data_IF_246066182444
#
_entry.id   IF_246066182444
#
_cell.length_a   1.000
_cell.length_b   1.000
_cell.length_c   1.000
_cell.angle_alpha   90.00
_cell.angle_beta   90.00
_cell.angle_gamma   90.00
#
_symmetry.space_group_name_H-M   'P 1'
#
loop_
_entity.id
_entity.type
_entity.pdbx_description
1 polymer ?
#
# COMPACT_ATOMS: atom_id res chain seq x y z
N UNK A 1 -20.33 23.53 -7.15
CA UNK A 1 -21.46 23.91 -6.52
C UNK A 1 -22.12 25.46 -6.88
N UNK A 2 -21.29 26.37 -7.39
CA UNK A 2 -21.59 27.60 -7.53
C UNK A 2 -22.24 27.68 -8.99
N UNK A 3 -22.04 26.82 -10.33
CA UNK A 3 -22.63 26.23 -10.73
C UNK A 3 -24.58 25.71 -10.86
N UNK A 4 -24.56 24.97 -10.04
CA UNK A 4 -25.65 24.29 -9.59
C UNK A 4 -26.31 25.71 -8.71
N UNK A 5 -25.83 26.16 -8.12
CA UNK A 5 -26.90 27.14 -7.26
C UNK A 5 -27.16 28.13 -7.76
N UNK A 6 -26.21 28.98 -9.56
CA UNK A 6 -26.93 29.60 -10.55
C UNK A 6 -27.81 29.33 -10.92
N UNK A 7 -27.72 27.50 -11.85
CA UNK A 7 -29.18 27.80 -12.42
C UNK A 7 -30.70 26.82 -11.34
N UNK A 8 -30.30 26.54 -10.25
CA UNK A 8 -30.97 26.35 -9.64
C UNK A 8 -31.43 27.49 -8.04
N UNK A 9 -31.27 28.22 -7.74
CA UNK A 9 -31.40 29.62 -6.85
C UNK A 9 -31.99 29.34 -6.01
N UNK A 10 -33.34 28.73 -5.78
CA UNK A 10 -34.14 28.29 -5.45
C UNK A 10 -34.11 27.03 -4.30
N UNK A 11 -33.08 26.39 -4.33
CA UNK A 11 -32.57 25.23 -3.64
C UNK A 11 -31.34 25.68 -2.78
N UNK A 12 -31.40 25.47 -1.55
CA UNK A 12 -30.43 25.21 -0.45
C UNK A 12 -29.42 24.35 -0.52
N UNK A 13 -28.28 24.42 -1.33
CA UNK A 13 -27.28 22.98 -1.16
C UNK A 13 -26.82 23.15 0.12
N UNK A 14 -26.74 21.37 0.24
CA UNK A 14 -26.12 21.56 1.88
C UNK A 14 -24.80 20.21 1.44
N UNK A 15 -23.39 20.52 2.19
CA UNK A 15 -22.73 19.22 1.69
C UNK A 15 -22.71 18.35 3.15
N UNK A 16 -22.87 16.94 2.36
CA UNK A 16 -23.09 15.88 3.22
C UNK A 16 -21.94 14.98 3.66
N UNK A 17 -20.66 15.62 2.77
CA UNK A 17 -19.37 14.95 3.52
C UNK A 17 -19.45 15.14 4.96
N UNK A 18 -19.69 15.60 5.78
CA UNK A 18 -19.25 15.73 7.38
C UNK A 18 -19.99 14.32 8.12
N UNK A 19 -21.64 14.07 7.49
CA UNK A 19 -21.99 13.53 7.67
C UNK A 19 -21.55 11.74 7.26
N UNK A 20 -21.76 11.83 6.28
CA UNK A 20 -20.82 10.80 5.31
C UNK A 20 -19.60 10.28 6.12
N UNK A 21 -18.99 10.91 6.35
CA UNK A 21 -17.01 10.96 6.92
C UNK A 21 -17.30 10.31 8.03
N UNK A 22 -18.26 10.74 9.41
CA UNK A 22 -18.91 10.43 10.38
C UNK A 22 -19.11 9.27 10.80
N UNK A 23 -20.32 8.78 9.73
CA UNK A 23 -20.78 7.87 9.34
C UNK A 23 -20.00 6.40 9.16
N UNK A 24 -19.08 6.51 8.19
CA UNK A 24 -17.89 6.06 8.19
C UNK A 24 -16.58 5.60 8.73
N UNK A 25 -16.32 6.53 9.84
CA UNK A 25 -15.56 6.63 11.17
C UNK A 25 -15.49 5.25 11.67
N UNK A 26 -15.74 5.46 12.02
CA UNK A 26 -16.25 3.84 13.19
C UNK A 26 -16.76 2.82 12.02
N UNK A 27 -16.55 1.80 11.73
CA UNK A 27 -17.02 0.07 11.12
C UNK A 27 -17.24 -0.40 11.92
N UNK A 28 -18.62 -1.31 11.36
CA UNK A 28 -19.58 -1.98 12.26
C UNK A 28 -18.69 -3.55 11.85
N UNK A 29 -19.33 -4.50 13.00
CA UNK A 29 -18.79 -5.87 12.36
C UNK A 29 -18.96 -6.39 11.19
N UNK A 30 -19.58 -5.85 10.41
CA UNK A 30 -20.30 -6.78 8.97
C UNK A 30 -19.09 -5.79 8.37
N UNK A 31 -19.04 -4.47 8.08
CA UNK A 31 -17.58 -3.80 7.92
C UNK A 31 -16.46 -4.19 7.66
N UNK A 32 -16.13 -4.56 9.02
CA UNK A 32 -14.72 -5.31 9.31
C UNK A 32 -14.87 -6.45 8.20
N UNK A 33 -16.05 -7.16 8.54
CA UNK A 33 -15.25 -8.56 7.75
C UNK A 33 -15.47 -8.75 6.15
N UNK A 34 -16.26 -7.41 5.46
CA UNK A 34 -16.14 -7.15 4.29
C UNK A 34 -14.55 -6.52 3.92
N UNK A 35 -13.95 -5.57 4.74
CA UNK A 35 -12.86 -5.41 4.36
C UNK A 35 -11.81 -6.61 4.79
N UNK A 36 -11.98 -6.66 5.55
CA UNK A 36 -10.97 -8.02 6.10
C UNK A 36 -11.00 -9.32 4.81
N UNK A 37 -12.55 -9.91 4.11
CA UNK A 37 -12.25 -10.01 2.84
C UNK A 37 -11.52 -9.86 1.83
N UNK A 38 -11.73 -8.61 1.52
CA UNK A 38 -11.10 -7.75 0.82
C UNK A 38 -9.48 -7.36 0.89
N UNK A 39 -8.67 -7.63 1.86
CA UNK A 39 -7.70 -7.65 2.69
C UNK A 39 -6.76 -9.46 2.02
N UNK A 40 -7.84 -10.55 2.40
CA UNK A 40 -7.47 -11.96 2.06
C UNK A 40 -7.60 -11.96 0.29
N UNK A 41 -8.50 -11.11 -0.31
CA UNK A 41 -8.15 -11.34 -1.92
C UNK A 41 -7.03 -10.92 -2.25
N UNK A 42 -7.00 -9.48 -1.66
CA UNK A 42 -5.14 -8.62 -1.92
C UNK A 42 -4.41 -9.34 -1.70
N UNK A 43 -3.83 -10.06 -0.60
CA UNK A 43 -3.03 -11.09 -0.04
C UNK A 43 -2.66 -11.93 -0.98
N UNK A 44 -3.75 -12.71 -1.39
CA UNK A 44 -3.72 -13.66 -2.23
C UNK A 44 -2.94 -13.34 -4.11
N UNK A 45 -3.44 -11.99 -4.26
CA UNK A 45 -3.35 -11.70 -5.55
C UNK A 45 -1.72 -10.81 -5.92
N UNK A 46 -1.61 -10.45 -4.55
CA UNK A 46 -0.16 -10.39 -4.49
C UNK A 46 0.78 -11.47 -4.20
N UNK A 47 0.63 -12.65 -3.68
CA UNK A 47 1.15 -14.22 -3.35
C UNK A 47 1.50 -14.76 -5.18
N UNK A 48 0.40 -14.33 -5.86
CA UNK A 48 0.56 -14.90 -7.33
C UNK A 48 1.13 -13.99 -8.34
N UNK A 49 0.48 -13.11 -8.14
CA UNK A 49 2.08 -11.86 -8.69
C UNK A 49 3.60 -12.14 -8.09
N UNK A 50 3.36 -12.51 -7.24
CA UNK A 50 5.14 -12.97 -6.85
C UNK A 50 5.61 -14.26 -7.40
N UNK A 51 4.65 -15.34 -7.50
CA UNK A 51 5.02 -16.34 -8.35
C UNK A 51 5.06 -15.81 -9.87
N UNK A 52 4.30 -15.05 -10.46
CA UNK A 52 4.52 -14.77 -11.94
C UNK A 52 5.59 -13.85 -12.13
N UNK A 53 6.37 -13.60 -11.12
CA UNK A 53 7.99 -12.38 -11.20
C UNK A 53 8.71 -13.34 -11.74
N UNK A 54 8.87 -12.46 -13.01
CA UNK A 54 10.56 -13.20 -13.70
C UNK A 54 11.13 -11.82 -14.57
N UNK A 55 12.48 -11.93 -14.86
CA UNK A 55 12.91 -11.28 -15.95
C UNK A 55 12.48 -11.20 -17.39
N UNK A 56 12.12 -10.05 -17.74
CA UNK A 56 11.75 -9.94 -18.59
C UNK A 56 9.97 -9.94 -18.70
N UNK A 57 9.14 -9.98 -17.48
CA UNK A 57 7.48 -9.81 -17.48
C UNK A 57 7.33 -8.23 -17.36
N UNK A 58 6.49 -7.82 -17.76
CA UNK A 58 6.10 -6.46 -17.86
C UNK A 58 5.30 -6.26 -16.55
N UNK A 59 5.42 -5.34 -16.61
CA UNK A 59 4.71 -4.59 -14.66
C UNK A 59 3.01 -4.35 -15.41
N UNK A 60 2.25 -3.98 -15.91
CA UNK A 60 1.11 -4.68 -16.55
C UNK A 60 0.62 -6.14 -16.45
N UNK A 61 1.38 -7.45 -16.74
CA UNK A 61 0.85 -8.80 -16.65
C UNK A 61 1.02 -8.76 -15.09
N UNK A 62 1.53 -8.18 -14.38
CA UNK A 62 1.65 -8.33 -12.56
C UNK A 62 0.45 -8.15 -12.74
N UNK A 63 -0.19 -7.07 -13.13
CA UNK A 63 -1.68 -6.31 -12.99
C UNK A 63 -2.61 -7.24 -13.55
N UNK A 64 -2.57 -7.91 -14.63
CA UNK A 64 -3.50 -8.60 -15.05
C UNK A 64 -3.85 -10.01 -14.32
N UNK A 65 -2.95 -10.45 -13.72
CA UNK A 65 -2.49 -11.44 -12.64
C UNK A 65 -3.38 -11.25 -11.57
N UNK A 66 -3.04 -10.14 -10.78
CA UNK A 66 -3.55 -9.94 -9.29
C UNK A 66 -5.39 -9.19 -10.01
N UNK A 67 -5.61 -8.84 -10.98
CA UNK A 67 -7.38 -8.70 -12.00
C UNK A 67 -8.19 -10.21 -11.88
N UNK A 68 -7.18 -10.74 -12.23
CA UNK A 68 -7.70 -12.46 -12.47
C UNK A 68 -7.99 -12.84 -11.07
N UNK A 69 -6.99 -12.75 -10.09
CA UNK A 69 -7.57 -13.31 -8.72
C UNK A 69 -8.65 -12.34 -7.88
N UNK A 70 -8.73 -11.20 -8.17
CA UNK A 70 -9.88 -10.48 -7.87
C UNK A 70 -11.37 -10.90 -8.28
N UNK A 71 -10.99 -10.91 -9.69
CA UNK A 71 -12.72 -11.45 -10.14
C UNK A 71 -12.82 -12.79 -10.14
N UNK A 72 -11.87 -14.07 -9.89
CA UNK A 72 -12.15 -15.24 -9.75
C UNK A 72 -13.30 -15.17 -7.93
N UNK A 73 -12.45 -14.53 -7.09
CA UNK A 73 -12.74 -14.31 -5.72
C UNK A 73 -14.48 -13.85 -5.58
N UNK A 74 -15.01 -12.89 -6.38
CA UNK A 74 -15.66 -12.31 -6.49
C UNK A 74 -15.96 -10.73 -6.07
N UNK A 75 -14.50 -10.16 -6.17
CA UNK A 75 -14.38 -8.87 -6.42
C UNK A 75 -15.49 -8.33 -8.26
N UNK A 76 -15.69 -7.00 -7.47
CA UNK A 76 -16.48 -6.43 -8.99
C UNK A 76 -15.51 -5.68 -9.47
N UNK A 77 -14.31 -5.15 -8.99
CA UNK A 77 -13.06 -4.53 -10.20
C UNK A 77 -11.97 -3.99 -8.97
N UNK A 78 -11.28 -3.22 -9.37
CA UNK A 78 -10.15 -2.55 -8.31
C UNK A 78 -11.04 -1.21 -7.12
N UNK A 79 -10.54 -1.41 -6.25
CA UNK A 79 -10.78 -0.44 -5.20
C UNK A 79 -10.17 0.76 -5.58
N UNK A 80 -9.01 1.01 -6.13
CA UNK A 80 -8.42 2.50 -6.78
C UNK A 80 -7.82 1.42 -7.78
N UNK A 81 -7.17 2.27 -8.19
CA UNK A 81 -5.97 2.35 -9.51
C UNK A 81 -4.47 1.55 -9.18
N UNK A 82 -4.51 -0.07 -10.14
CA UNK A 82 -3.38 -0.22 -9.85
C UNK A 82 -1.82 0.62 -9.81
N UNK A 83 -0.97 0.53 -8.51
CA UNK A 83 0.28 1.33 -8.72
C UNK A 83 1.17 -0.02 -8.71
N UNK A 84 1.69 -0.55 -9.90
CA UNK A 84 2.84 -1.58 -9.66
C UNK A 84 4.28 -1.05 -10.54
N UNK A 85 4.95 -0.90 -10.06
CA UNK A 85 6.58 -0.43 -10.69
C UNK A 85 7.79 -1.28 -10.45
N UNK A 86 8.18 -1.97 -11.32
CA UNK A 86 9.77 -2.52 -11.28
C UNK A 86 10.51 -0.95 -11.51
N UNK A 87 12.20 -1.38 -10.38
CA UNK A 87 13.40 -0.88 -10.46
C UNK A 87 12.82 0.64 -9.69
N UNK A 88 13.06 2.09 -11.14
CA UNK A 88 13.00 2.94 -10.48
C UNK A 88 11.51 3.54 -11.10
N UNK A 89 10.31 2.92 -11.41
CA UNK A 89 9.22 3.19 -11.32
C UNK A 89 8.91 2.74 -9.45
N UNK A 90 8.95 1.66 -9.13
CA UNK A 90 9.06 1.96 -7.89
C UNK A 90 8.97 3.02 -6.72
N UNK A 91 9.66 3.67 -6.97
CA UNK A 91 10.18 5.08 -6.71
C UNK A 91 9.11 6.51 -6.83
N UNK A 92 7.86 6.35 -7.93
CA UNK A 92 7.17 7.04 -8.03
C UNK A 92 6.09 6.77 -7.29
N UNK A 93 5.49 7.26 -6.49
CA UNK A 93 3.96 8.17 -6.08
C UNK A 93 2.77 8.14 -7.15
N UNK A 94 2.08 7.02 -6.84
CA UNK A 94 1.17 6.83 -7.93
C UNK A 94 1.32 6.32 -9.28
N UNK A 95 2.31 5.18 -9.58
CA UNK A 95 2.49 4.80 -10.84
C UNK A 95 2.22 4.12 -11.77
N UNK A 96 1.24 4.34 -12.76
CA UNK A 96 -0.12 3.85 -13.02
C UNK A 96 0.08 3.28 -14.74
N UNK A 97 1.72 3.69 -14.99
CA UNK A 97 1.71 3.30 -16.74
C UNK A 97 1.95 1.60 -16.83
N UNK A 98 2.92 1.32 -15.88
CA UNK A 98 2.90 0.23 -15.83
C UNK A 98 3.43 -0.75 -17.57
N UNK A 99 4.35 -0.15 -17.55
CA UNK A 99 5.22 -0.43 -19.52
C UNK A 99 6.10 -1.10 -19.14
N UNK A 100 6.68 -0.84 -18.07
CA UNK A 100 8.07 -1.30 -18.25
C UNK A 100 8.66 -2.62 -18.08
N UNK A 101 9.41 -3.36 -18.66
CA UNK A 101 9.86 -4.71 -18.35
C UNK A 101 10.85 -4.56 -17.31
N UNK A 102 10.38 -5.67 -16.43
CA UNK A 102 11.14 -6.30 -15.18
C UNK A 102 12.47 -7.10 -15.35
N UNK A 103 13.33 -6.02 -14.87
CA UNK A 103 14.88 -6.73 -15.23
C UNK A 103 15.64 -7.31 -14.23
N UNK A 104 16.74 -8.20 -13.94
CA UNK A 104 17.12 -8.76 -13.25
C UNK A 104 17.83 -7.66 -12.29
N UNK A 105 17.80 -7.84 -11.02
CA UNK A 105 18.42 -6.74 -9.59
C UNK A 105 17.58 -6.35 -9.47
N UNK A 106 16.08 -5.86 -10.08
CA UNK A 106 15.18 -4.67 -10.03
C UNK A 106 14.36 -5.38 -8.45
N UNK A 107 13.93 -4.82 -7.74
CA UNK A 107 12.96 -4.53 -6.80
C UNK A 107 10.98 -4.22 -7.50
N UNK A 108 10.70 -5.26 -7.23
CA UNK A 108 8.76 -4.72 -7.77
C UNK A 108 8.02 -4.26 -6.55
N UNK A 109 7.60 -3.07 -6.50
CA UNK A 109 6.55 -2.47 -5.84
C UNK A 109 5.08 -2.84 -5.97
N UNK A 110 4.12 -3.33 -5.26
CA UNK A 110 3.03 -3.54 -5.77
C UNK A 110 1.84 -3.21 -4.71
N UNK A 111 1.08 -2.21 -5.32
CA UNK A 111 -0.05 -1.61 -4.32
C UNK A 111 -1.18 -1.92 -4.99
N UNK A 112 -1.96 -2.30 -4.18
CA UNK A 112 -3.12 -2.50 -4.89
C UNK A 112 -4.07 -3.25 -3.94
N UNK A 113 -5.46 -3.29 -4.12
CA UNK A 113 -6.54 -4.02 -3.50
C UNK A 113 -7.89 -3.98 -4.62
N UNK A 114 -8.84 -5.39 -4.21
CA UNK A 114 -9.98 -5.15 -4.81
C UNK A 114 -11.34 -4.17 -4.29
N UNK A 115 -12.43 -4.06 -4.85
CA UNK A 115 -13.43 -3.79 -4.57
C UNK A 115 -14.32 -5.07 -4.45
N UNK A 116 -14.38 -4.82 -2.98
CA UNK A 116 -15.23 -6.38 -2.72
C UNK A 116 -16.74 -5.84 -1.94
N UNK A 117 -18.09 -5.59 -2.47
CA UNK A 117 -19.32 -5.24 -1.95
C UNK A 117 -18.96 -3.61 -1.71
N UNK A 118 -18.42 -2.69 -2.17
CA UNK A 118 -18.01 -1.35 -1.87
C UNK A 118 -17.18 -0.82 -0.50
N UNK A 119 -16.39 -2.43 -0.87
CA UNK A 119 -15.24 -2.31 0.50
C UNK A 119 -13.94 -2.33 -0.04
N UNK A 120 -12.68 -1.76 0.17
CA UNK A 120 -11.47 -2.31 -0.39
C UNK A 120 -10.40 -2.64 0.84
N UNK A 121 -9.36 -2.63 0.61
CA UNK A 121 -8.46 -2.42 1.99
C UNK A 121 -6.89 -2.12 0.99
N UNK A 122 -6.20 -1.49 1.97
CA UNK A 122 -4.87 -0.84 1.31
C UNK A 122 -3.70 -1.97 1.18
N UNK A 123 -3.25 -2.41 0.41
CA UNK A 123 -2.06 -3.63 0.79
C UNK A 123 -0.90 -3.46 -0.41
N UNK A 124 0.50 -2.97 0.27
CA UNK A 124 1.67 -2.71 -0.48
C UNK A 124 2.93 -3.94 -0.17
N UNK A 125 3.42 -4.22 -1.27
CA UNK A 125 4.50 -5.43 -0.91
C UNK A 125 5.53 -4.87 -2.12
N UNK A 126 7.06 -5.09 -1.39
CA UNK A 126 8.18 -5.17 -1.75
C UNK A 126 8.74 -6.41 -2.20
N UNK A 127 9.37 -7.03 -3.32
CA UNK A 127 9.94 -8.49 -3.70
C UNK A 127 10.57 -8.01 -4.94
N UNK A 128 12.06 -8.95 -4.85
CA UNK A 128 13.01 -9.08 -5.98
C UNK A 128 12.34 -9.44 -7.06
N UNK A 129 12.87 -8.86 -8.11
CA UNK A 129 12.55 -10.05 -9.28
C UNK A 129 12.58 -11.12 -9.57
N UNK A 130 14.01 -11.48 -8.98
CA UNK A 130 15.10 -12.45 -9.06
C UNK A 130 14.27 -13.37 -8.21
N UNK A 131 13.26 -12.98 -7.48
CA UNK A 131 13.07 -14.17 -6.11
C UNK A 131 14.09 -14.08 -4.90
N UNK A 132 14.82 -13.44 -4.71
CA UNK A 132 15.78 -13.25 -3.59
C UNK A 132 16.31 -12.29 -3.54
N UNK A 133 16.07 -11.13 -2.26
CA UNK A 133 17.20 -10.32 -1.87
C UNK A 133 18.60 -10.12 -2.23
N UNK A 134 18.95 -9.24 -2.60
CA UNK A 134 21.01 -9.01 -2.13
C UNK A 134 20.81 -9.05 -0.97
N UNK A 135 22.13 -8.40 -0.28
CA UNK A 135 22.19 -7.81 1.05
C UNK A 135 21.89 -6.61 1.09
N UNK A 136 22.06 -5.96 0.07
CA UNK A 136 21.57 -4.27 0.43
C UNK A 136 19.98 -4.26 0.41
N UNK A 137 19.41 -4.55 -0.26
CA UNK A 137 17.94 -4.75 -0.87
C UNK A 137 17.48 -5.48 1.06
N UNK A 138 17.84 -6.66 1.31
CA UNK A 138 17.25 -7.36 2.20
C UNK A 138 17.37 -6.38 3.65
N UNK A 139 18.75 -5.68 3.53
CA UNK A 139 18.79 -4.85 4.73
C UNK A 139 18.00 -3.67 5.09
N UNK A 140 17.54 -2.76 3.65
CA UNK A 140 16.31 -1.90 3.44
C UNK A 140 15.26 -2.46 4.20
N UNK A 141 15.14 -3.35 3.02
CA UNK A 141 13.56 -4.45 3.75
C UNK A 141 13.37 -4.43 5.42
N UNK A 142 14.23 -5.15 5.89
CA UNK A 142 14.21 -5.44 7.44
C UNK A 142 14.32 -4.38 8.23
N UNK A 143 15.08 -2.77 7.81
CA UNK A 143 14.69 -1.80 8.58
C UNK A 143 12.83 -1.25 8.27
N UNK A 144 12.31 -1.43 7.37
CA UNK A 144 11.08 -1.09 7.13
C UNK A 144 10.14 -2.27 7.70
N UNK A 145 10.54 -3.48 7.90
CA UNK A 145 9.99 -4.47 8.59
C UNK A 145 9.58 -4.14 10.13
N UNK A 146 11.17 -3.86 10.61
CA UNK A 146 11.45 -2.86 12.10
C UNK A 146 10.57 -1.34 12.43
N UNK A 147 10.51 -0.93 11.36
CA UNK A 147 9.74 0.12 11.63
C UNK A 147 8.23 0.09 11.61
N UNK A 148 7.90 -1.02 10.76
CA UNK A 148 6.50 -1.07 10.58
C UNK A 148 6.01 -2.02 11.97
N UNK A 149 6.97 -3.05 12.45
CA UNK A 149 6.64 -3.52 13.53
C UNK A 149 6.61 -2.31 14.90
N UNK A 150 7.65 -1.60 14.98
CA UNK A 150 7.60 -0.53 15.40
C UNK A 150 6.15 0.39 15.80
N UNK A 151 5.78 0.51 14.97
CA UNK A 151 4.24 1.39 14.62
C UNK A 151 3.08 0.96 14.97
N UNK A 152 3.29 -0.65 14.72
CA UNK A 152 2.04 -2.11 15.21
C UNK A 152 2.13 -2.18 16.86
N UNK A 153 3.44 -1.94 17.23
CA UNK A 153 3.17 -1.87 18.65
C UNK A 153 2.34 -0.88 19.76
N UNK A 154 2.14 -0.37 19.30
CA UNK A 154 2.02 1.33 19.83
C UNK A 154 0.45 1.79 19.71
N UNK A 155 0.11 1.55 18.02
CA UNK A 155 -1.32 1.54 17.88
C UNK A 155 -2.44 0.94 18.88
N UNK A 156 -2.99 1.57 19.18
CA UNK A 156 -4.74 1.05 20.40
C UNK A 156 -5.34 2.19 20.33
N UNK A 157 -6.09 2.03 20.65
CA UNK A 157 -7.91 2.88 21.47
C UNK A 157 -7.23 3.90 21.93
N UNK A 158 -7.67 5.31 21.68
CA UNK A 158 -6.96 6.26 22.73
C UNK A 158 -5.78 7.25 22.13
N UNK A 159 -5.26 6.54 21.26
CA UNK A 159 -3.72 7.38 20.61
C UNK A 159 -4.03 8.32 19.84
N UNK A 160 -3.17 9.50 19.85
CA UNK A 160 -2.97 10.09 18.35
C UNK A 160 -1.79 9.31 17.09
N UNK A 161 -2.08 9.84 15.76
CA UNK A 161 -1.26 9.25 15.14
C UNK A 161 0.34 9.69 15.53
N UNK A 162 0.27 11.05 15.91
CA UNK A 162 1.83 11.83 16.39
C UNK A 162 2.07 11.14 17.60
N UNK A 163 1.12 10.28 18.04
CA UNK A 163 1.98 9.80 19.73
C UNK A 163 2.42 8.34 18.96
N UNK A 164 1.92 7.60 18.13
CA UNK A 164 2.04 6.35 17.78
C UNK A 164 3.74 6.41 16.94
N UNK A 165 3.69 7.53 16.08
CA UNK A 165 4.61 8.28 15.50
C UNK A 165 6.14 8.55 16.08
N UNK A 166 5.59 9.30 17.17
CA UNK A 166 7.00 9.61 18.13
C UNK A 166 7.55 8.66 18.50
N UNK A 167 6.68 7.62 19.15
CA UNK A 167 7.10 6.40 20.17
C UNK A 167 7.73 5.15 19.26
N UNK A 168 7.32 5.48 18.13
CA UNK A 168 7.68 4.73 16.68
C UNK A 168 9.31 4.87 16.52
N UNK A 169 9.27 6.16 16.01
CA UNK A 169 10.98 6.69 16.04
C UNK A 169 11.74 6.67 17.16
N UNK A 170 11.25 6.74 18.06
CA UNK A 170 12.09 6.60 19.82
C UNK A 170 12.66 4.75 19.47
N UNK A 171 11.86 4.22 19.13
CA UNK A 171 12.23 2.77 18.79
C UNK A 171 13.31 2.56 18.02
N UNK A 172 12.77 3.17 16.45
CA UNK A 172 13.89 3.18 15.34
C UNK A 172 15.31 4.21 15.39
N UNK A 173 15.42 5.34 16.79
CA UNK A 173 16.81 5.42 16.45
C UNK A 173 17.84 4.40 17.63
N UNK A 174 16.75 3.88 18.98
CA UNK A 174 17.64 2.54 19.49
C UNK A 174 17.98 1.56 18.76
N UNK A 175 16.99 1.52 17.75
CA UNK A 175 17.75 0.07 16.86
C UNK A 175 18.59 0.53 15.78
N UNK A 176 18.79 1.55 15.42
CA UNK A 176 20.00 2.32 14.43
C UNK A 176 21.35 2.22 15.34
N UNK A 177 21.30 2.75 16.80
CA UNK A 177 22.65 3.05 17.25
C UNK A 177 23.37 1.74 16.92
N UNK A 178 24.88 2.24 16.54
CA UNK A 178 26.02 1.15 16.30
C UNK A 178 25.39 0.27 14.93
N UNK A 179 24.44 0.91 14.22
CA UNK A 179 24.02 0.10 13.10
C UNK A 179 25.51 0.40 11.73
N UNK A 180 25.54 -0.21 11.08
CA UNK A 180 26.33 0.05 9.84
C UNK A 180 25.53 -0.72 8.79
N UNK A 181 25.34 0.43 7.71
CA UNK A 181 24.66 0.03 6.24
C UNK A 181 25.76 -0.79 5.18
N UNK A 182 25.16 -1.60 4.15
CA UNK A 182 26.09 -1.90 3.09
C UNK A 182 26.55 -1.14 2.22
N UNK A 183 26.06 0.07 2.20
CA UNK A 183 26.07 1.88 1.08
C UNK A 183 25.90 2.38 2.09
N UNK A 184 26.78 3.59 2.83
CA UNK A 184 27.41 4.42 3.39
C UNK A 184 25.94 5.56 3.30
N UNK A 185 25.19 5.50 2.03
CA UNK A 185 23.93 6.69 1.89
C UNK A 185 22.81 6.05 2.86
N UNK A 186 22.76 4.63 3.29
CA UNK A 186 21.67 4.25 3.33
C UNK A 186 21.19 4.31 4.69
N UNK A 187 22.48 4.60 5.54
CA UNK A 187 22.56 5.38 7.04
C UNK A 187 21.96 6.57 6.99
N UNK A 188 22.19 7.55 6.16
CA UNK A 188 21.92 9.16 5.91
C UNK A 188 20.10 8.80 5.98
N UNK A 189 19.99 8.20 4.76
CA UNK A 189 18.49 8.04 3.50
C UNK A 189 17.84 7.30 5.02
N UNK A 190 17.96 6.51 6.09
CA UNK A 190 16.76 6.07 7.51
C UNK A 190 17.17 7.12 8.44
N UNK A 191 18.01 8.12 8.32
CA UNK A 191 17.89 8.95 9.48
C UNK A 191 17.52 10.20 9.28
N UNK A 192 17.20 10.66 8.22
CA UNK A 192 16.26 11.34 7.47
C UNK A 192 14.60 11.54 7.72
#
# INVERSE_FOLDING_TARGET
VQQLQSQFPQFKINDLSPILDGMRLIKSKEEIALIRKATQIAGLAIIEAMKSTAPGVYEYQLDAVAKYIFHVNGSRGDGYASIIGGGTNAFMGHYFHKTDVLKPGDLVLMDYAPDYHYYTSDVTRIWPVNGKFDPAQKELYNYIETYRNALFKYIKPGVTSDEVLDKAAADMEAYLVGKTFAKPHYLKAVQE
#
